data_IF_212905805840
#
_entry.id   IF_212905805840
#
_cell.length_a   1.000
_cell.length_b   1.000
_cell.length_c   1.000
_cell.angle_alpha   90.00
_cell.angle_beta   90.00
_cell.angle_gamma   90.00
#
_symmetry.space_group_name_H-M   'P 1'
#
loop_
_entity.id
_entity.type
_entity.pdbx_description
1 polymer ?
#
# COMPACT_ATOMS: atom_id res chain seq x y z
N UNK A 1 0.22 -17.78 -7.38
CA UNK A 1 -0.73 -16.94 -7.26
C UNK A 1 -0.36 -15.56 -6.13
N UNK A 2 -0.25 -14.66 -6.79
CA UNK A 2 -0.16 -13.55 -5.46
C UNK A 2 -0.63 -12.41 -5.49
N UNK A 3 -1.37 -11.86 -3.92
CA UNK A 3 -2.64 -10.88 -3.73
C UNK A 3 -1.24 -9.72 -3.52
N UNK A 4 -2.51 -8.32 -4.60
CA UNK A 4 -1.85 -7.12 -4.33
C UNK A 4 -2.99 -6.53 -3.91
N UNK A 5 -2.81 -5.63 -3.45
CA UNK A 5 -4.05 -4.58 -3.08
C UNK A 5 -3.79 -2.94 -3.42
N UNK A 6 -4.63 -2.81 -4.86
CA UNK A 6 -4.78 -1.29 -5.00
C UNK A 6 -5.39 0.15 -4.31
N UNK A 7 -4.51 0.00 -3.29
CA UNK A 7 -4.63 1.43 -2.34
C UNK A 7 -3.86 1.84 -1.69
N UNK A 8 -4.10 3.50 -1.42
CA UNK A 8 -3.29 4.04 -0.57
C UNK A 8 -3.48 4.52 0.67
N UNK A 9 -4.34 3.72 1.10
CA UNK A 9 -5.17 3.70 2.79
C UNK A 9 -3.71 3.00 3.74
N UNK A 10 -3.33 3.60 4.28
CA UNK A 10 -2.44 2.67 5.06
C UNK A 10 -2.36 2.37 6.35
N UNK A 11 -3.98 2.46 6.70
CA UNK A 11 -5.14 1.86 7.84
C UNK A 11 -5.17 0.68 7.37
N UNK A 12 -5.62 0.73 6.14
CA UNK A 12 -6.31 -0.62 5.37
C UNK A 12 -5.29 -1.73 4.82
N UNK A 13 -4.40 -1.19 4.59
CA UNK A 13 -3.17 -1.60 4.60
C UNK A 13 -2.39 -2.87 5.42
N UNK A 14 -2.49 -1.91 6.14
CA UNK A 14 -2.12 -2.71 7.16
C UNK A 14 -2.74 -3.46 8.32
N UNK A 15 -3.78 -3.22 8.26
CA UNK A 15 -5.00 -4.52 8.79
C UNK A 15 -5.22 -5.34 7.58
N UNK A 16 -5.17 -5.46 6.57
CA UNK A 16 -5.21 -6.46 5.53
C UNK A 16 -4.02 -7.27 5.61
N UNK A 17 -2.70 -6.80 5.38
CA UNK A 17 -1.76 -7.39 5.70
C UNK A 17 -1.51 -8.49 6.75
N UNK A 18 -2.25 -8.43 7.44
CA UNK A 18 -2.00 -9.19 8.78
C UNK A 18 -2.83 -10.48 8.41
N UNK A 19 -3.67 -10.63 7.63
CA UNK A 19 -4.84 -11.73 7.30
C UNK A 19 -5.17 -12.05 6.17
N UNK A 20 -4.46 -11.42 5.22
CA UNK A 20 -4.33 -11.84 3.72
C UNK A 20 -2.99 -11.87 3.67
N UNK A 21 -2.31 -12.95 2.76
CA UNK A 21 -0.75 -13.10 2.03
C UNK A 21 -0.68 -12.19 0.93
N UNK A 22 -0.42 -10.62 1.88
CA UNK A 22 0.06 -9.93 0.51
C UNK A 22 1.71 -9.84 -0.32
N UNK A 23 1.51 -9.99 -1.05
CA UNK A 23 3.00 -9.70 -1.89
C UNK A 23 3.17 -8.13 -1.93
N UNK A 24 2.24 -7.49 -1.83
CA UNK A 24 2.42 -5.85 -2.10
C UNK A 24 1.11 -5.24 -2.32
N UNK A 25 1.22 -3.34 -2.45
CA UNK A 25 0.35 -2.84 -2.72
C UNK A 25 0.35 -2.47 -4.69
N UNK A 26 -0.16 -2.20 -5.36
CA UNK A 26 -0.45 -1.43 -6.18
C UNK A 26 -1.12 -0.01 -5.86
N UNK A 27 -0.06 1.50 -6.64
CA UNK A 27 -0.86 2.64 -6.11
C UNK A 27 -0.90 3.81 -7.33
N UNK A 28 -1.82 4.41 -8.23
CA UNK A 28 -1.19 5.51 -8.77
C UNK A 28 -1.87 6.94 -9.02
N UNK A 29 -1.58 7.70 -9.21
CA UNK A 29 -1.50 9.22 -8.85
C UNK A 29 -2.63 9.84 -8.49
N UNK A 30 -3.89 9.23 -9.18
CA UNK A 30 -5.52 9.70 -8.81
C UNK A 30 -5.35 8.64 -7.27
N UNK A 31 -5.22 7.63 -7.14
CA UNK A 31 -5.60 6.86 -5.58
C UNK A 31 -4.72 7.45 -4.31
N UNK A 32 -3.17 8.08 -4.52
CA UNK A 32 -2.50 9.07 -3.71
C UNK A 32 -3.55 10.22 -3.65
N UNK A 33 -3.38 10.84 -4.57
CA UNK A 33 -4.38 12.00 -5.08
C UNK A 33 -5.98 12.15 -3.59
N UNK A 34 -6.12 11.05 -3.10
CA UNK A 34 -7.52 10.66 -2.45
C UNK A 34 -7.30 10.90 -0.79
N UNK A 35 -5.90 10.30 -0.90
CA UNK A 35 -5.43 10.43 0.36
C UNK A 35 -5.27 11.78 1.27
N UNK A 36 -4.99 12.62 0.11
CA UNK A 36 -5.01 14.59 0.62
C UNK A 36 -3.78 14.31 1.38
N UNK A 37 -2.82 13.81 1.20
CA UNK A 37 -1.56 13.54 1.76
C UNK A 37 -0.35 14.00 0.76
N UNK A 38 1.19 14.28 1.28
CA UNK A 38 1.69 14.68 0.28
C UNK A 38 2.14 12.98 0.06
N UNK A 39 2.53 12.80 -1.67
CA UNK A 39 3.39 11.68 -2.10
C UNK A 39 4.74 11.12 -0.91
N UNK A 40 5.68 11.34 -0.50
CA UNK A 40 6.46 11.49 0.45
C UNK A 40 6.24 10.80 2.05
N UNK A 41 5.07 11.24 1.68
CA UNK A 41 4.52 10.49 3.62
C UNK A 41 3.87 9.15 3.45
N UNK A 42 3.20 9.28 2.04
CA UNK A 42 2.22 7.93 1.65
C UNK A 42 2.88 6.59 1.36
N UNK A 43 3.92 7.08 0.35
CA UNK A 43 5.29 6.07 0.35
C UNK A 43 5.50 4.85 1.12
N UNK A 44 6.24 5.80 2.04
CA UNK A 44 7.15 5.04 3.13
C UNK A 44 6.25 4.80 3.73
N UNK A 45 4.88 4.70 4.58
CA UNK A 45 3.91 4.80 5.08
C UNK A 45 3.38 2.96 4.79
N UNK A 46 3.07 3.09 3.63
CA UNK A 46 2.58 2.19 2.71
C UNK A 46 3.67 0.81 2.87
N UNK A 47 4.76 1.31 2.76
CA UNK A 47 6.08 -0.25 2.72
C UNK A 47 5.59 -0.33 4.48
N UNK A 48 6.26 0.26 5.13
CA UNK A 48 6.08 0.05 6.30
C UNK A 48 4.68 -1.02 6.77
N UNK A 49 3.41 -0.37 6.45
CA UNK A 49 2.57 -0.95 6.52
C UNK A 49 2.59 -2.62 5.79
N UNK A 50 3.48 -2.49 5.25
CA UNK A 50 3.60 -3.95 4.35
C UNK A 50 4.09 -4.73 4.83
N UNK A 51 5.37 -4.30 5.63
CA UNK A 51 6.61 -5.24 6.53
C UNK A 51 7.03 -6.25 5.14
N UNK A 52 8.19 -6.56 5.74
CA UNK A 52 8.83 -7.38 4.69
C UNK A 52 8.88 -8.80 4.75
N UNK A 53 8.69 -9.46 3.38
CA UNK A 53 9.12 -8.97 2.18
C UNK A 53 8.22 -8.50 1.01
N UNK A 54 7.36 -7.56 1.67
CA UNK A 54 6.06 -7.38 0.21
C UNK A 54 6.43 -5.62 -0.32
N UNK A 55 6.04 -5.63 -1.48
CA UNK A 55 6.61 -4.51 -2.67
C UNK A 55 5.50 -3.44 -2.87
N UNK A 56 6.07 -2.61 -2.64
CA UNK A 56 4.98 -1.26 -3.29
C UNK A 56 5.32 -1.16 -4.77
N UNK A 57 4.43 -1.26 -5.61
CA UNK A 57 4.36 -1.05 -7.19
C UNK A 57 3.32 0.19 -7.49
N UNK A 58 3.93 1.06 -8.54
CA UNK A 58 3.00 2.07 -9.28
C UNK A 58 1.99 0.65 -10.41
N UNK A 59 1.19 1.41 -10.41
CA UNK A 59 0.12 0.77 -10.78
C UNK A 59 0.10 1.54 -12.70
#
# INVERSE_FOLDING_TARGET
>A
MEIYLDSADVTAVKRLARVLPLQGVTTNPSIVAKEGKPLWEVLPALRDALGAPASCLPR
#
